data_IF_645401101506
#
_entry.id   IF_645401101506
#
_cell.length_a   1.000
_cell.length_b   1.000
_cell.length_c   1.000
_cell.angle_alpha   90.00
_cell.angle_beta   90.00
_cell.angle_gamma   90.00
#
_symmetry.space_group_name_H-M   'P 1'
#
loop_
_entity.id
_entity.type
_entity.pdbx_description
1 polymer ?
#
# COMPACT_ATOMS: atom_id res chain seq x y z
N UNK A 1 9.51 5.05 33.59
CA UNK A 1 10.88 4.55 33.49
C UNK A 1 10.83 3.75 32.07
N UNK A 2 10.31 3.06 32.12
CA UNK A 2 10.74 2.00 30.71
C UNK A 2 10.61 2.72 29.17
N UNK A 3 9.50 3.72 29.22
CA UNK A 3 9.35 4.55 27.53
C UNK A 3 11.11 5.52 27.75
N UNK A 4 11.77 5.51 28.78
CA UNK A 4 12.48 7.26 28.86
C UNK A 4 14.21 5.99 28.52
N UNK A 5 14.11 4.97 29.05
CA UNK A 5 15.06 4.01 28.36
C UNK A 5 15.25 3.44 27.03
N UNK A 6 13.91 3.16 26.61
CA UNK A 6 13.77 2.62 25.49
C UNK A 6 13.85 3.95 24.30
N UNK A 7 13.48 5.15 24.47
CA UNK A 7 13.89 6.11 23.85
C UNK A 7 15.55 6.67 24.14
N UNK A 8 16.14 6.76 25.22
CA UNK A 8 17.62 6.76 25.27
C UNK A 8 18.57 5.31 23.67
N UNK A 9 17.57 4.37 24.25
CA UNK A 9 18.48 3.26 23.69
C UNK A 9 18.55 3.56 22.12
N UNK A 10 17.02 4.12 22.09
CA UNK A 10 17.06 4.29 20.66
C UNK A 10 17.94 5.61 19.81
N UNK A 11 18.45 6.47 20.59
CA UNK A 11 19.24 7.64 20.88
C UNK A 11 20.86 6.94 20.43
N UNK A 12 20.79 6.09 21.15
CA UNK A 12 22.10 5.74 21.68
C UNK A 12 22.58 4.58 19.65
N UNK A 13 21.20 3.56 19.93
CA UNK A 13 21.10 3.18 18.07
C UNK A 13 21.60 4.05 16.99
N UNK A 14 20.84 5.02 17.33
CA UNK A 14 21.02 6.43 15.84
C UNK A 14 22.80 6.88 15.88
N UNK A 15 22.99 6.88 16.83
CA UNK A 15 24.70 7.39 16.95
C UNK A 15 25.12 6.77 16.47
N UNK A 16 25.14 5.52 16.74
CA UNK A 16 26.30 4.12 16.12
C UNK A 16 26.12 3.77 14.93
N UNK A 17 24.46 3.96 14.42
CA UNK A 17 23.76 3.85 13.06
C UNK A 17 24.53 4.92 12.33
N UNK A 18 24.44 6.07 12.41
CA UNK A 18 25.01 7.60 12.06
C UNK A 18 26.93 7.36 11.94
N UNK A 19 27.34 6.94 13.19
CA UNK A 19 28.63 6.57 12.76
C UNK A 19 28.86 5.64 11.37
N UNK A 20 28.64 4.49 11.74
CA UNK A 20 29.12 3.18 10.79
C UNK A 20 28.37 4.16 8.95
N UNK A 21 27.28 4.68 8.86
CA UNK A 21 26.71 5.23 8.08
C UNK A 21 28.19 6.19 7.37
N UNK A 22 28.47 7.25 8.34
CA UNK A 22 29.63 8.30 8.00
C UNK A 22 30.64 7.29 7.48
N UNK A 23 31.32 6.02 8.04
CA UNK A 23 32.52 5.60 7.50
C UNK A 23 31.93 4.97 5.93
N UNK A 24 31.04 4.71 6.34
CA UNK A 24 30.46 4.07 4.42
C UNK A 24 30.41 4.52 3.27
N UNK A 25 30.18 6.38 3.72
CA UNK A 25 30.12 7.34 2.65
C UNK A 25 31.61 8.06 2.19
N UNK A 26 32.33 7.45 2.79
CA UNK A 26 34.04 7.69 2.44
C UNK A 26 34.13 6.91 0.72
N UNK A 27 33.33 5.97 0.60
CA UNK A 27 33.36 5.25 -0.82
C UNK A 27 32.46 6.43 -1.67
N UNK A 28 32.69 6.38 -3.28
CA UNK A 28 32.57 7.51 -4.12
C UNK A 28 30.92 7.17 -4.41
N UNK A 29 30.42 7.78 -4.92
CA UNK A 29 28.63 7.83 -5.43
C UNK A 29 28.79 7.00 -6.50
N UNK A 30 27.38 6.22 -6.79
CA UNK A 30 27.48 5.59 -8.40
C UNK A 30 26.52 5.75 -8.88
N UNK A 31 26.77 6.16 -10.51
CA UNK A 31 24.96 6.10 -11.18
C UNK A 31 23.94 4.65 -10.61
N UNK A 32 23.59 4.83 -9.39
CA UNK A 32 22.58 3.68 -8.74
C UNK A 32 21.25 4.26 -8.17
N UNK A 33 20.21 3.58 -8.43
CA UNK A 33 18.93 3.29 -7.89
C UNK A 33 18.48 2.71 -6.96
N UNK A 34 18.59 2.76 -5.55
CA UNK A 34 18.36 2.02 -4.32
C UNK A 34 16.47 1.44 -3.69
N UNK A 35 16.05 0.59 -4.37
CA UNK A 35 14.68 0.20 -4.09
C UNK A 35 14.65 -0.58 -2.60
N UNK A 36 13.82 0.34 -1.47
CA UNK A 36 13.48 -0.25 -0.35
C UNK A 36 12.27 -0.90 0.28
N UNK A 37 11.73 -1.55 0.40
CA UNK A 37 10.50 -1.95 0.84
C UNK A 37 10.50 -3.03 2.47
N UNK A 38 9.63 -2.59 3.08
CA UNK A 38 9.15 -3.28 4.30
C UNK A 38 8.03 -4.27 4.43
N UNK A 39 7.04 -4.51 2.70
CA UNK A 39 5.79 -4.78 2.72
C UNK A 39 5.88 -6.15 2.32
N UNK A 40 7.29 -6.42 1.96
CA UNK A 40 7.43 -7.63 1.25
C UNK A 40 8.54 -7.90 1.25
N UNK A 41 8.80 -9.55 1.53
CA UNK A 41 10.36 -10.59 0.94
C UNK A 41 10.77 -10.67 -0.69
N UNK A 42 9.71 -10.05 -1.46
CA UNK A 42 10.08 -9.79 -2.91
C UNK A 42 9.80 -8.88 -3.25
N UNK A 43 10.72 -8.52 -4.51
CA UNK A 43 9.99 -7.14 -5.44
C UNK A 43 8.64 -6.86 -5.67
N UNK A 44 8.35 -6.04 -5.12
CA UNK A 44 6.80 -5.70 -5.62
C UNK A 44 6.66 -5.05 -7.39
N UNK A 45 5.33 -5.40 -7.49
CA UNK A 45 4.72 -4.59 -8.60
C UNK A 45 5.14 -3.69 -9.35
N UNK A 46 4.85 -2.70 -8.26
CA UNK A 46 5.50 -1.63 -8.24
C UNK A 46 7.05 -1.27 -8.83
N UNK A 47 7.64 -2.00 -8.01
CA UNK A 47 9.16 -1.71 -8.17
C UNK A 47 9.63 -2.75 -9.65
N UNK A 48 9.33 -3.15 -10.00
CA UNK A 48 9.20 -4.47 -10.92
C UNK A 48 9.54 -3.27 -12.05
N UNK A 49 8.04 -2.37 -12.14
CA UNK A 49 7.69 -1.95 -13.60
C UNK A 49 9.08 -0.83 -13.56
N UNK A 50 9.02 -0.37 -11.93
CA UNK A 50 9.82 1.12 -12.32
C UNK A 50 11.25 0.89 -12.64
N UNK A 51 11.82 -0.65 -12.27
CA UNK A 51 13.36 -1.04 -12.80
C UNK A 51 13.42 -1.18 -14.02
N UNK A 52 12.49 -1.83 -14.52
CA UNK A 52 12.12 -2.32 -16.37
C UNK A 52 12.77 -0.91 -16.70
N UNK A 53 11.36 -0.31 -16.51
CA UNK A 53 11.72 1.39 -17.06
C UNK A 53 12.58 2.09 -17.23
N UNK A 54 13.55 2.02 -16.09
CA UNK A 54 14.69 2.46 -15.81
C UNK A 54 15.71 2.22 -16.79
N UNK A 55 15.66 0.78 -16.40
CA UNK A 55 16.90 -0.66 -17.61
C UNK A 55 16.90 -0.21 -18.91
N UNK A 56 15.42 0.17 -19.24
CA UNK A 56 15.00 0.23 -20.46
C UNK A 56 15.50 2.33 -20.94
N UNK A 57 15.59 2.95 -20.28
CA UNK A 57 15.88 4.50 -20.39
C UNK A 57 17.50 4.43 -20.03
N UNK A 58 17.73 3.56 -19.04
CA UNK A 58 19.71 4.00 -19.23
C UNK A 58 20.11 2.58 -18.96
N UNK A 59 20.31 1.98 -19.57
CA UNK A 59 21.23 0.31 -18.92
C UNK A 59 22.30 0.54 -18.21
N UNK A 60 22.63 1.84 -18.07
CA UNK A 60 24.36 2.30 -17.48
C UNK A 60 23.87 2.26 -15.68
N UNK A 61 22.51 2.25 -15.13
CA UNK A 61 22.06 2.91 -14.19
C UNK A 61 22.14 1.21 -13.06
N UNK A 62 22.54 0.94 -11.85
CA UNK A 62 22.74 -0.42 -11.30
C UNK A 62 21.22 -0.27 -10.29
N UNK A 63 20.62 -0.77 -11.08
CA UNK A 63 19.61 -1.38 -9.77
C UNK A 63 19.95 -1.87 -8.83
N UNK A 64 19.29 -1.83 -6.89
CA UNK A 64 19.52 -2.47 -6.29
C UNK A 64 18.19 -2.53 -5.30
N UNK A 65 17.95 -3.82 -4.78
CA UNK A 65 16.56 -4.46 -4.71
C UNK A 65 16.72 -4.98 -3.19
N UNK A 66 16.31 -3.99 -1.93
CA UNK A 66 16.02 -4.70 -0.59
C UNK A 66 14.92 -4.44 -0.22
N UNK A 67 14.04 -5.68 -0.33
CA UNK A 67 12.94 -6.21 0.20
C UNK A 67 12.82 -7.08 1.32
N UNK A 68 12.74 -6.75 2.52
CA UNK A 68 12.36 -7.17 3.80
C UNK A 68 11.35 -6.79 4.82
N UNK A 69 10.51 -7.82 5.21
CA UNK A 69 9.98 -7.70 6.06
C UNK A 69 10.53 -7.92 7.45
N UNK A 70 9.76 -7.23 8.62
CA UNK A 70 10.38 -7.16 9.82
C UNK A 70 9.99 -8.39 10.59
N UNK A 71 10.53 -9.32 10.86
CA UNK A 71 9.87 -10.55 12.22
C UNK A 71 9.71 -10.35 12.78
N UNK A 72 9.52 -11.54 13.56
CA UNK A 72 8.98 -11.19 15.51
C UNK A 72 10.18 -11.93 16.23
N UNK A 73 10.52 -13.22 15.70
CA UNK A 73 11.49 -13.83 16.28
C UNK A 73 13.03 -13.05 16.47
N UNK A 74 13.34 -13.69 17.39
CA UNK A 74 15.05 -13.36 17.81
C UNK A 74 16.04 -13.72 16.42
N UNK A 75 15.42 -14.42 15.79
CA UNK A 75 16.57 -14.78 14.28
C UNK A 75 16.30 -13.95 13.57
N UNK A 76 15.22 -13.42 13.11
CA UNK A 76 14.17 -12.76 12.09
C UNK A 76 15.35 -11.02 12.65
N UNK A 77 14.71 -10.65 13.65
CA UNK A 77 15.05 -9.44 13.91
C UNK A 77 16.78 -9.48 14.31
N UNK A 78 17.51 -10.10 14.93
CA UNK A 78 18.97 -10.19 14.34
C UNK A 78 19.24 -9.77 12.67
N UNK A 79 18.32 -11.06 11.77
CA UNK A 79 18.46 -11.25 10.27
C UNK A 79 18.18 -9.73 9.72
N UNK A 80 17.18 -8.88 10.08
CA UNK A 80 16.84 -7.47 9.88
C UNK A 80 17.78 -6.71 10.42
N UNK A 81 18.67 -6.33 11.52
CA UNK A 81 19.85 -5.94 11.79
C UNK A 81 20.54 -6.08 10.51
N UNK A 82 21.14 -7.14 10.54
CA UNK A 82 22.03 -6.76 9.27
C UNK A 82 21.54 -6.30 7.68
N UNK A 83 20.15 -6.86 7.83
CA UNK A 83 19.43 -6.11 6.73
C UNK A 83 19.44 -4.46 6.72
N UNK A 84 19.48 -3.51 7.66
CA UNK A 84 19.78 -2.05 8.13
C UNK A 84 21.00 -1.83 7.65
N UNK A 85 22.36 -2.70 7.97
CA UNK A 85 23.45 -2.38 7.75
C UNK A 85 23.59 -2.16 5.70
N UNK A 86 22.86 -3.77 5.71
CA UNK A 86 23.34 -3.36 4.17
C UNK A 86 22.25 -2.36 3.36
N UNK A 87 21.16 -1.93 3.95
CA UNK A 87 20.55 -0.38 3.26
C UNK A 87 21.53 0.36 3.49
N UNK A 88 21.64 0.83 4.40
CA UNK A 88 23.28 1.77 4.75
C UNK A 88 23.96 1.87 3.87
N UNK A 89 25.04 0.81 3.79
CA UNK A 89 25.82 0.27 2.87
C UNK A 89 25.49 0.96 1.05
N UNK A 90 24.55 0.03 0.89
CA UNK A 90 23.55 0.58 -0.66
C UNK A 90 23.53 2.18 -0.59
N UNK A 91 22.65 2.74 0.71
CA UNK A 91 22.51 4.41 0.78
C UNK A 91 23.46 4.99 0.18
N UNK A 92 24.78 4.92 1.10
CA UNK A 92 25.89 5.37 1.06
C UNK A 92 26.50 5.77 -0.06
N UNK A 93 26.23 5.25 -1.49
CA UNK A 93 26.54 5.46 -2.63
C UNK A 93 25.73 5.40 -3.58
N UNK A 94 24.14 5.94 -3.05
CA UNK A 94 23.20 5.66 -4.59
C UNK A 94 22.76 7.47 -4.77
N UNK A 95 22.47 7.79 -5.91
CA UNK A 95 21.99 8.78 -6.03
C UNK A 95 20.56 9.41 -5.51
N UNK A 96 19.78 7.77 -5.98
CA UNK A 96 18.48 7.96 -5.68
C UNK A 96 17.93 6.96 -4.93
N UNK A 97 16.43 6.63 -3.99
CA UNK A 97 16.62 5.97 -3.25
C UNK A 97 15.07 6.07 -3.10
N UNK A 98 14.21 4.77 -3.65
CA UNK A 98 12.92 4.61 -3.88
C UNK A 98 12.58 3.78 -2.48
N UNK A 99 10.96 4.33 -2.22
CA UNK A 99 10.66 3.44 -1.12
C UNK A 99 9.16 3.76 -1.29
N UNK A 100 8.81 2.29 -0.54
CA UNK A 100 7.31 2.08 -0.74
C UNK A 100 6.38 2.64 0.54
N UNK A 101 6.87 2.72 1.69
CA UNK A 101 6.82 3.34 2.87
C UNK A 101 7.68 3.75 3.96
N UNK A 102 7.17 3.71 5.23
CA UNK A 102 8.27 4.26 6.06
C UNK A 102 9.63 2.73 6.22
N UNK A 103 10.21 3.71 5.87
CA UNK A 103 11.86 2.98 6.14
C UNK A 103 13.06 3.64 7.25
N UNK A 104 13.47 3.14 7.97
CA UNK A 104 14.49 3.23 9.33
C UNK A 104 15.42 4.06 8.43
N UNK A 105 16.17 3.27 7.79
CA UNK A 105 17.50 4.06 7.11
C UNK A 105 17.24 5.42 6.34
N UNK A 106 16.66 5.42 5.87
CA UNK A 106 15.77 6.45 4.95
C UNK A 106 15.56 8.15 6.02
N UNK A 107 15.10 7.54 7.23
CA UNK A 107 14.57 8.23 8.10
C UNK A 107 15.19 9.03 9.38
N UNK A 108 16.71 8.10 9.15
CA UNK A 108 17.35 8.17 10.84
C UNK A 108 18.65 8.27 10.32
N UNK A 109 19.16 7.75 9.18
CA UNK A 109 20.92 8.45 8.85
C UNK A 109 20.83 9.70 8.12
N UNK A 110 21.93 10.50 8.00
CA UNK A 110 22.42 11.52 8.02
C UNK A 110 22.98 11.25 6.37
N UNK A 111 22.23 11.55 5.59
CA UNK A 111 22.59 11.53 3.73
C UNK A 111 23.15 12.49 3.59
N UNK A 112 23.97 11.78 2.53
CA UNK A 112 24.39 12.93 1.49
C UNK A 112 23.49 14.06 0.83
N UNK A 113 23.89 15.46 0.30
CA UNK A 113 22.46 15.96 -0.33
C UNK A 113 22.29 15.63 -1.89
N UNK A 114 23.73 14.81 -2.44
CA UNK A 114 23.53 14.21 -3.90
C UNK A 114 22.19 12.95 -3.84
N UNK A 115 21.79 12.33 -2.61
CA UNK A 115 21.06 11.08 -2.28
C UNK A 115 19.54 11.59 -2.48
N UNK A 116 18.64 11.77 -3.27
CA UNK A 116 16.80 11.97 -3.52
C UNK A 116 16.44 10.69 -3.01
N UNK A 117 15.25 10.98 -2.33
CA UNK A 117 14.12 9.92 -1.94
C UNK A 117 12.90 10.12 -2.67
N UNK A 118 12.72 8.98 -3.05
CA UNK A 118 11.44 9.36 -3.48
C UNK A 118 10.56 8.23 -2.89
N UNK A 119 8.95 8.56 -2.17
CA UNK A 119 8.01 7.63 -2.32
C UNK A 119 7.20 7.23 -2.95
N UNK A 120 6.99 6.52 -3.10
CA UNK A 120 5.71 6.03 -3.81
C UNK A 120 4.73 5.14 -3.39
N UNK A 121 4.71 4.94 -1.83
CA UNK A 121 3.71 4.44 -1.22
C UNK A 121 3.39 3.07 -1.81
N UNK A 122 2.53 2.47 -0.86
CA UNK A 122 2.28 0.65 -0.63
C UNK A 122 0.42 0.82 -0.90
N UNK A 123 -0.35 2.16 -1.54
CA UNK A 123 -1.62 1.71 -1.70
C UNK A 123 -2.01 2.91 -2.32
N UNK A 124 -2.67 2.60 -3.24
CA UNK A 124 -3.48 3.61 -4.22
C UNK A 124 -4.95 4.36 -3.76
N UNK A 125 -4.48 5.88 -3.78
CA UNK A 125 -5.03 6.71 -2.66
C UNK A 125 -4.64 6.63 -0.87
N UNK A 126 -5.53 7.14 -0.33
CA UNK A 126 -5.70 7.35 1.06
C UNK A 126 -6.82 7.60 1.47
N UNK A 127 -7.50 6.54 1.72
CA UNK A 127 -8.83 6.51 2.20
C UNK A 127 -9.30 6.43 3.94
N UNK A 128 -8.16 5.50 4.60
CA UNK A 128 -8.13 6.16 5.51
C UNK A 128 -7.01 6.99 6.55
N UNK A 129 -6.55 7.48 7.69
CA UNK A 129 -6.18 8.08 8.41
C UNK A 129 -4.60 7.31 8.40
N UNK A 130 -3.63 7.50 8.23
CA UNK A 130 -2.44 6.93 8.40
C UNK A 130 -1.29 8.08 8.41
N UNK A 131 0.13 7.75 9.46
CA UNK A 131 1.50 8.26 9.77
C UNK A 131 0.86 9.61 10.48
N UNK A 132 1.53 10.21 10.26
CA UNK A 132 1.19 11.65 11.10
C UNK A 132 -0.31 12.06 11.52
N UNK A 133 -1.03 11.62 10.47
CA UNK A 133 -2.45 11.88 10.20
C UNK A 133 -3.30 10.86 11.72
N UNK A 134 -2.27 9.74 11.98
CA UNK A 134 -2.87 9.00 13.16
C UNK A 134 -1.66 8.34 14.20
N UNK A 135 -1.38 9.46 14.59
CA UNK A 135 -0.53 9.41 16.03
C UNK A 135 -0.92 9.75 17.15
N UNK A 136 -0.79 9.18 18.52
CA UNK A 136 -1.37 8.88 19.48
C UNK A 136 -3.33 8.32 19.65
N UNK A 137 -3.44 7.96 18.48
CA UNK A 137 -5.05 7.78 18.48
C UNK A 137 -4.99 5.97 18.67
N UNK A 138 -6.33 5.72 19.05
CA UNK A 138 -6.16 4.32 19.56
C UNK A 138 -5.48 3.39 18.24
N UNK A 139 -4.98 2.18 18.86
CA UNK A 139 -4.54 1.81 16.86
C UNK A 139 -3.56 2.53 15.98
N UNK A 140 -3.06 3.88 16.47
CA UNK A 140 -2.18 4.63 15.99
C UNK A 140 -0.38 4.15 16.54
N UNK A 141 0.12 4.93 16.09
CA UNK A 141 1.90 4.72 16.70
C UNK A 141 2.28 5.94 17.81
N UNK A 142 2.37 5.62 18.58
CA UNK A 142 3.44 6.75 19.86
C UNK A 142 3.92 8.12 18.60
N UNK A 143 3.48 9.04 19.29
CA UNK A 143 3.91 10.06 18.88
C UNK A 143 5.49 10.47 18.98
N UNK A 144 5.67 10.09 20.37
CA UNK A 144 7.40 10.59 20.87
C UNK A 144 7.75 9.27 20.17
N UNK A 145 7.87 8.43 19.95
CA UNK A 145 8.74 7.56 19.32
C UNK A 145 8.56 7.81 17.49
N UNK A 146 7.47 8.36 17.37
CA UNK A 146 7.65 8.25 15.68
C UNK A 146 8.38 9.98 15.43
N UNK A 147 8.66 10.34 16.52
CA UNK A 147 9.41 11.87 16.51
C UNK A 147 10.93 10.93 16.46
N UNK A 148 10.82 10.50 17.59
CA UNK A 148 12.20 10.02 17.93
C UNK A 148 13.12 9.23 17.37
N UNK A 149 12.18 8.19 15.67
CA UNK A 149 12.95 7.92 15.07
C UNK A 149 12.39 8.32 13.41
N UNK A 150 12.35 9.88 13.68
CA UNK A 150 11.95 10.86 12.17
C UNK A 150 11.12 9.90 11.51
N UNK A 151 10.32 9.34 11.72
CA UNK A 151 8.84 9.20 10.64
C UNK A 151 8.44 9.76 9.78
N UNK A 152 8.72 9.59 8.49
CA UNK A 152 8.58 10.08 7.22
C UNK A 152 9.84 11.55 6.91
N UNK A 153 10.25 11.21 7.27
CA UNK A 153 11.82 12.29 6.74
C UNK A 153 12.66 12.34 6.32
N UNK A 154 12.96 12.67 5.18
CA UNK A 154 14.00 13.12 4.20
C UNK A 154 13.57 12.63 2.55
N UNK A 155 12.02 12.80 2.74
CA UNK A 155 11.47 12.91 1.56
C UNK A 155 12.01 14.04 0.41
N UNK A 156 12.20 13.44 -0.99
CA UNK A 156 12.43 14.84 -1.83
C UNK A 156 11.43 14.54 -2.81
N UNK A 157 10.89 13.34 -3.32
CA UNK A 157 9.78 13.63 -3.88
C UNK A 157 9.03 12.56 -3.55
N UNK A 158 6.85 13.09 -3.12
CA UNK A 158 5.99 11.93 -3.05
C UNK A 158 5.55 11.87 -3.94
N UNK A 159 5.32 10.20 -5.03
CA UNK A 159 4.39 10.22 -5.97
C UNK A 159 3.13 10.11 -5.35
N UNK A 160 2.43 10.77 -6.56
CA UNK A 160 0.83 10.69 -6.08
C UNK A 160 -0.18 10.67 -7.48
N UNK A 161 -1.26 9.97 -7.29
CA UNK A 161 -2.15 9.47 -8.62
C UNK A 161 -3.17 10.64 -8.93
N UNK A 162 -3.52 11.40 -7.56
CA UNK A 162 -4.62 12.78 -7.79
C UNK A 162 -4.21 13.96 -6.84
N UNK A 163 -4.35 15.17 -7.36
CA UNK A 163 -4.09 16.22 -6.09
C UNK A 163 -5.05 15.74 -4.63
N UNK A 164 -6.42 15.02 -4.72
CA UNK A 164 -6.74 14.74 -3.24
C UNK A 164 -5.78 13.93 -2.63
N UNK A 165 -5.26 12.68 -3.44
CA UNK A 165 -4.45 12.22 -2.45
C UNK A 165 -3.10 12.83 -2.05
N UNK A 166 -2.64 13.75 -3.15
CA UNK A 166 -1.30 14.59 -2.72
C UNK A 166 -1.82 15.40 -1.28
N UNK A 167 -2.88 16.56 -1.26
CA UNK A 167 -2.90 16.75 0.43
C UNK A 167 -2.97 15.77 1.38
N UNK A 168 -3.99 14.41 1.11
CA UNK A 168 -4.03 13.64 2.59
C UNK A 168 -2.34 13.06 2.54
N UNK A 169 -1.16 13.13 1.29
CA UNK A 169 0.11 12.81 1.89
C UNK A 169 0.82 13.69 2.53
N UNK A 170 0.09 14.98 2.07
CA UNK A 170 1.24 16.25 2.92
C UNK A 170 0.72 16.01 4.46
N UNK A 171 -0.16 16.09 4.87
CA UNK A 171 -0.87 15.52 6.38
C UNK A 171 -0.27 14.09 6.81
N UNK A 172 0.23 13.38 6.21
CA UNK A 172 0.17 11.90 6.34
C UNK A 172 1.68 11.67 6.66
N UNK A 173 2.41 12.30 6.27
CA UNK A 173 3.50 12.51 5.94
C UNK A 173 4.05 13.53 6.27
N UNK A 174 3.75 14.55 6.52
CA UNK A 174 4.11 15.94 7.58
C UNK A 174 5.34 16.29 6.24
N UNK A 175 5.25 16.44 5.40
CA UNK A 175 6.10 16.78 4.15
C UNK A 175 5.12 18.06 3.21
N UNK A 176 5.98 19.46 3.00
CA UNK A 176 5.60 20.04 1.96
C UNK A 176 4.68 20.03 0.69
N UNK A 177 3.56 21.08 -0.01
CA UNK A 177 3.55 20.88 -0.86
C UNK A 177 4.34 20.37 -2.47
N UNK A 178 5.34 21.18 -2.25
CA UNK A 178 6.47 21.54 -3.15
C UNK A 178 6.79 19.77 -3.32
N UNK A 179 6.97 19.38 -2.33
CA UNK A 179 7.36 17.37 -3.09
C UNK A 179 6.36 16.72 -3.17
N UNK A 180 5.23 17.30 -3.39
CA UNK A 180 4.27 15.99 -4.15
C UNK A 180 4.17 16.34 -5.57
N UNK A 181 4.28 15.09 -6.16
CA UNK A 181 4.09 14.78 -7.63
C UNK A 181 3.50 14.01 -8.28
N UNK A 182 1.93 14.58 -8.57
CA UNK A 182 1.14 13.87 -9.19
C UNK A 182 1.33 13.71 -10.60
N UNK A 183 2.18 12.63 -10.50
CA UNK A 183 2.50 11.87 -11.95
C UNK A 183 1.69 10.70 -12.59
N UNK A 184 0.74 10.57 -11.25
CA UNK A 184 0.63 9.13 -11.58
C UNK A 184 1.31 8.35 -10.91
N UNK A 185 1.15 6.80 -10.64
CA UNK A 185 1.85 5.50 -10.07
C UNK A 185 1.82 4.78 -10.38
N UNK A 186 3.16 3.91 -10.48
CA UNK A 186 3.00 2.23 -11.21
C UNK A 186 1.97 1.72 -10.82
N UNK A 187 1.38 1.05 -9.89
CA UNK A 187 0.06 0.55 -9.86
C UNK A 187 -1.15 0.83 -10.93
N UNK A 188 -1.46 1.72 -11.20
CA UNK A 188 -2.38 2.59 -11.99
C UNK A 188 -2.19 1.55 -13.30
N UNK A 189 -0.68 1.57 -14.11
CA UNK A 189 -0.57 1.14 -15.25
C UNK A 189 -0.46 -0.92 -14.95
N UNK A 190 0.16 -1.53 -13.92
CA UNK A 190 0.05 -2.74 -13.64
C UNK A 190 -1.56 -3.24 -13.48
N UNK A 191 -2.69 -2.25 -12.94
CA UNK A 191 -3.57 -2.62 -13.04
C UNK A 191 -4.43 -2.34 -14.26
N UNK A 192 -4.18 -1.49 -14.90
CA UNK A 192 -4.96 -1.11 -16.16
C UNK A 192 -4.25 -2.47 -17.46
N UNK A 193 -2.83 -2.65 -17.31
CA UNK A 193 -2.36 -3.31 -18.42
C UNK A 193 -2.53 -5.12 -17.80
N UNK A 194 -3.27 -5.17 -16.72
CA UNK A 194 -3.25 -6.43 -16.52
C UNK A 194 -4.41 -7.52 -17.31
N UNK A 195 -3.59 -8.67 -17.42
CA UNK A 195 -4.51 -9.60 -18.69
C UNK A 195 -5.70 -10.30 -17.66
N UNK A 196 -6.79 -9.98 -18.25
CA UNK A 196 -8.03 -10.26 -17.29
C UNK A 196 -8.53 -11.27 -17.89
N UNK A 197 -8.37 -11.20 -19.61
CA UNK A 197 -8.82 -12.82 -20.06
C UNK A 197 -8.38 -13.83 -19.86
N UNK A 198 -6.28 -13.93 -18.86
CA UNK A 198 -5.74 -15.06 -18.39
C UNK A 198 -5.91 -14.95 -16.88
N UNK A 199 -6.61 -14.20 -16.34
CA UNK A 199 -6.55 -14.48 -14.80
C UNK A 199 -7.75 -14.80 -14.98
N UNK A 200 -8.97 -15.04 -15.30
CA UNK A 200 -10.41 -15.34 -15.96
C UNK A 200 -10.29 -16.86 -15.85
N UNK A 201 -9.08 -17.15 -16.80
CA UNK A 201 -9.25 -18.61 -17.66
C UNK A 201 -8.15 -19.61 -16.69
N UNK A 202 -7.09 -18.98 -15.93
CA UNK A 202 -6.60 -19.76 -14.73
C UNK A 202 -7.07 -19.93 -13.41
N UNK A 203 -8.17 -18.93 -13.29
CA UNK A 203 -9.04 -19.37 -12.25
C UNK A 203 -10.36 -20.63 -12.95
N UNK A 204 -10.63 -20.42 -13.46
CA UNK A 204 -11.88 -21.00 -13.87
C UNK A 204 -11.36 -22.65 -14.50
N UNK A 205 -10.01 -22.54 -14.63
CA UNK A 205 -9.20 -23.84 -14.53
C UNK A 205 -9.28 -24.24 -13.56
N UNK A 206 -8.95 -23.77 -12.25
CA UNK A 206 -9.00 -24.60 -11.16
C UNK A 206 -9.90 -24.57 -9.98
N UNK A 207 -11.26 -23.69 -10.56
CA UNK A 207 -12.71 -24.00 -9.96
C UNK A 207 -13.59 -23.78 -11.00
N UNK A 208 -13.60 -25.12 -11.81
CA UNK A 208 -14.43 -24.95 -13.47
C UNK A 208 -16.11 -25.27 -12.64
N UNK A 209 -16.20 -25.91 -11.70
CA UNK A 209 -18.25 -25.52 -11.16
C UNK A 209 -18.51 -23.91 -10.88
N UNK A 210 -17.57 -22.82 -11.17
CA UNK A 210 -17.84 -21.55 -10.83
C UNK A 210 -17.98 -20.64 -12.05
N UNK A 211 -18.05 -21.43 -13.15
CA UNK A 211 -18.25 -21.00 -14.41
C UNK A 211 -19.98 -20.59 -14.36
N UNK A 212 -19.72 -19.45 -14.84
CA UNK A 212 -21.20 -18.45 -15.04
C UNK A 212 -22.16 -18.15 -13.85
N UNK A 213 -21.69 -18.48 -13.10
CA UNK A 213 -21.94 -17.85 -11.62
C UNK A 213 -21.92 -16.63 -11.28
N UNK A 214 -22.52 -15.78 -11.04
CA UNK A 214 -22.02 -14.66 -10.55
C UNK A 214 -21.25 -14.42 -8.96
N UNK A 215 -19.76 -13.56 -9.64
CA UNK A 215 -18.57 -14.03 -8.24
C UNK A 215 -18.69 -12.14 -7.90
N UNK A 216 -18.94 -12.22 -6.42
CA UNK A 216 -18.83 -11.15 -5.64
C UNK A 216 -17.34 -11.42 -4.87
N UNK A 217 -16.71 -10.79 -4.98
CA UNK A 217 -15.34 -10.50 -4.15
C UNK A 217 -15.77 -9.59 -2.82
N UNK A 218 -15.74 -10.21 -1.64
CA UNK A 218 -15.35 -9.47 -0.36
C UNK A 218 -14.32 -9.07 0.32
N UNK A 219 -13.29 -8.21 0.27
CA UNK A 219 -12.24 -7.51 0.56
C UNK A 219 -11.91 -6.95 1.67
N UNK A 220 -12.06 -7.15 3.12
CA UNK A 220 -11.95 -6.10 3.86
C UNK A 220 -11.08 -5.74 4.50
N UNK A 221 -10.79 -4.25 5.00
CA UNK A 221 -9.72 -3.91 5.87
C UNK A 221 -9.33 -4.66 7.28
N UNK A 222 -7.86 -5.10 7.36
CA UNK A 222 -7.53 -5.21 8.75
C UNK A 222 -7.87 -4.69 9.96
N UNK A 223 -8.47 -5.12 11.14
CA UNK A 223 -8.87 -4.74 11.95
C UNK A 223 -7.93 -4.76 13.08
N UNK A 224 -7.52 -3.47 14.09
CA UNK A 224 -6.51 -3.91 15.07
C UNK A 224 -7.27 -4.21 16.43
N UNK A 225 -6.40 -4.96 16.81
CA UNK A 225 -6.94 -5.59 18.37
C UNK A 225 -7.27 -7.46 17.97
N UNK A 226 -8.34 -7.32 19.03
CA UNK A 226 -8.87 -8.97 19.08
C UNK A 226 -10.15 -8.80 18.02
N UNK A 227 -10.02 -7.63 17.19
CA UNK A 227 -11.62 -7.59 16.57
C UNK A 227 -11.11 -7.96 15.28
N UNK A 228 -12.37 -9.05 14.52
CA UNK A 228 -12.03 -9.58 13.39
C UNK A 228 -13.25 -8.32 12.60
N UNK A 229 -12.88 -8.62 11.24
CA UNK A 229 -13.86 -8.24 10.28
C UNK A 229 -14.99 -9.19 10.12
N UNK A 230 -16.04 -8.40 10.18
CA UNK A 230 -17.71 -8.71 10.03
C UNK A 230 -17.89 -9.63 9.05
N UNK A 231 -18.10 -10.80 9.10
CA UNK A 231 -18.06 -11.74 8.12
C UNK A 231 -19.16 -12.54 7.66
N UNK A 232 -19.18 -13.01 8.79
CA UNK A 232 -20.90 -13.98 9.16
C UNK A 232 -22.45 -13.57 8.68
N UNK A 233 -22.34 -12.14 8.89
CA UNK A 233 -23.69 -11.84 8.38
C UNK A 233 -23.80 -11.54 7.09
N UNK A 234 -22.93 -10.95 6.18
CA UNK A 234 -22.47 -10.39 4.55
C UNK A 234 -22.42 -11.88 4.13
N UNK A 235 -21.89 -13.17 4.58
CA UNK A 235 -22.27 -14.85 3.89
C UNK A 235 -23.38 -15.36 4.51
N UNK A 236 -24.17 -14.91 5.64
CA UNK A 236 -25.48 -15.57 5.53
C UNK A 236 -26.37 -14.62 4.37
N UNK A 237 -26.26 -13.50 4.39
CA UNK A 237 -26.85 -13.04 3.69
C UNK A 237 -26.63 -13.24 1.93
N UNK A 238 -25.55 -13.45 1.90
CA UNK A 238 -25.41 -13.79 0.73
C UNK A 238 -25.88 -15.20 0.32
N UNK A 239 -25.71 -16.19 1.15
CA UNK A 239 -25.79 -17.37 0.59
C UNK A 239 -27.58 -17.40 0.88
N UNK A 240 -28.50 -17.16 1.13
CA UNK A 240 -29.93 -16.70 1.79
C UNK A 240 -30.52 -16.34 0.02
N UNK A 241 -29.65 -15.22 -0.15
CA UNK A 241 -30.61 -14.60 -1.81
C UNK A 241 -29.27 -15.68 -2.95
N UNK A 242 -28.50 -16.50 -2.78
CA UNK A 242 -28.20 -17.53 -3.91
C UNK A 242 -27.06 -16.35 -4.23
N UNK A 243 -26.23 -15.50 -3.43
CA UNK A 243 -24.65 -14.65 -4.09
C UNK A 243 -23.63 -15.68 -3.70
N UNK A 244 -22.87 -15.81 -4.85
CA UNK A 244 -21.49 -16.43 -4.56
C UNK A 244 -20.51 -15.13 -3.99
N UNK A 245 -19.97 -15.04 -3.05
CA UNK A 245 -19.31 -14.70 -2.34
C UNK A 245 -17.99 -15.38 -1.82
N UNK A 246 -16.89 -14.75 -2.15
CA UNK A 246 -15.73 -15.02 -1.72
C UNK A 246 -14.81 -13.94 -1.46
N UNK A 247 -13.91 -14.40 -0.32
CA UNK A 247 -13.56 -14.20 1.24
C UNK A 247 -12.19 -13.58 0.91
N UNK A 248 -11.44 -12.25 1.07
CA UNK A 248 -10.23 -12.39 0.96
C UNK A 248 -9.68 -11.57 1.82
N UNK A 249 -9.26 -12.39 2.86
CA UNK A 249 -9.01 -11.65 4.16
C UNK A 249 -7.45 -10.95 4.36
N UNK A 250 -7.44 -10.15 5.47
CA UNK A 250 -5.38 -9.10 4.98
C UNK A 250 -4.97 -10.17 5.83
N UNK A 251 -3.76 -10.45 5.42
CA UNK A 251 -2.54 -11.95 5.97
C UNK A 251 -2.58 -12.13 7.82
N UNK A 252 -2.61 -10.79 8.34
CA UNK A 252 -2.62 -10.69 9.45
C UNK A 252 -4.05 -11.28 10.31
N UNK A 253 -4.96 -10.96 9.29
CA UNK A 253 -7.00 -11.13 10.16
C UNK A 253 -6.50 -12.90 10.15
N UNK A 254 -6.33 -13.64 8.58
CA UNK A 254 -6.30 -15.29 8.36
C UNK A 254 -4.93 -15.82 9.60
N UNK A 255 -3.57 -15.14 9.50
CA UNK A 255 -3.28 -15.46 10.52
C UNK A 255 -3.74 -15.47 11.91
N UNK A 256 -4.76 -14.97 12.32
CA UNK A 256 -5.62 -14.93 13.63
C UNK A 256 -6.35 -16.20 13.91
N UNK A 257 -6.84 -16.13 12.31
CA UNK A 257 -8.42 -17.63 12.38
C UNK A 257 -7.09 -19.07 12.46
N UNK A 258 -6.20 -18.97 11.81
CA UNK A 258 -5.74 -19.93 12.39
C UNK A 258 -5.05 -19.99 13.49
N UNK A 259 -4.15 -19.46 14.18
CA UNK A 259 -3.82 -19.45 15.64
C UNK A 259 -5.25 -19.75 16.67
N UNK A 260 -6.01 -18.90 16.39
CA UNK A 260 -7.13 -19.43 16.89
C UNK A 260 -8.04 -20.87 16.80
N UNK A 261 -7.06 -21.33 15.77
CA UNK A 261 -7.88 -22.90 15.13
C UNK A 261 -9.25 -23.04 15.05
N UNK A 262 -9.74 -21.37 14.00
CA UNK A 262 -11.38 -21.20 13.61
C UNK A 262 -10.71 -21.47 12.10
N UNK A 263 -12.10 -22.72 12.14
CA UNK A 263 -12.07 -23.02 10.45
C UNK A 263 -13.04 -21.58 9.72
N UNK A 264 -12.55 -21.30 8.34
CA UNK A 264 -13.49 -20.33 7.61
C UNK A 264 -15.17 -20.93 7.36
N UNK A 265 -15.87 -20.10 7.70
CA UNK A 265 -17.68 -20.61 7.01
C UNK A 265 -17.98 -20.13 5.84
N UNK A 266 -16.38 -19.37 5.02
CA UNK A 266 -16.68 -18.55 3.79
C UNK A 266 -15.24 -19.07 2.92
N UNK A 267 -15.91 -18.97 1.25
CA UNK A 267 -14.91 -19.42 0.38
C UNK A 267 -14.13 -18.39 0.23
N UNK A 268 -12.92 -19.17 0.43
CA UNK A 268 -11.38 -18.25 -0.44
C UNK A 268 -10.65 -19.24 -1.61
N UNK A 269 -10.01 -18.12 -2.07
CA UNK A 269 -9.04 -18.62 -3.40
C UNK A 269 -7.61 -18.30 -3.13
N UNK A 270 -7.12 -19.30 -2.38
CA UNK A 270 -5.92 -18.66 -1.64
C UNK A 270 -4.41 -18.74 -2.41
N UNK A 271 -4.94 -19.53 -3.47
CA UNK A 271 -4.07 -19.59 -4.58
C UNK A 271 -3.51 -18.51 -5.50
N UNK A 272 -4.75 -17.61 -5.33
CA UNK A 272 -5.14 -16.60 -6.39
C UNK A 272 -4.60 -14.97 -5.18
N UNK A 273 -3.98 -14.34 -6.04
CA UNK A 273 -3.56 -12.75 -5.51
C UNK A 273 -4.81 -12.05 -5.56
N UNK A 274 -5.38 -11.05 -4.88
CA UNK A 274 -6.26 -10.62 -4.65
C UNK A 274 -6.55 -9.30 -6.24
N UNK A 275 -5.86 -9.39 -7.27
CA UNK A 275 -5.75 -8.76 -8.09
C UNK A 275 -6.45 -9.60 -9.24
N UNK A 276 -5.86 -10.94 -8.97
CA UNK A 276 -6.88 -11.68 -9.65
C UNK A 276 -8.26 -12.39 -9.14
N UNK A 277 -8.10 -12.11 -8.15
CA UNK A 277 -9.68 -12.29 -7.63
C UNK A 277 -10.45 -11.05 -8.05
N UNK A 278 -9.89 -9.95 -7.91
CA UNK A 278 -10.63 -8.60 -8.43
C UNK A 278 -11.12 -8.77 -9.81
N UNK A 279 -9.98 -9.28 -11.03
CA UNK A 279 -10.27 -9.02 -12.43
C UNK A 279 -11.60 -10.35 -12.49
N UNK A 280 -11.74 -11.36 -11.49
CA UNK A 280 -12.36 -12.72 -12.18
C UNK A 280 -13.88 -11.62 -11.71
N UNK A 281 -14.30 -11.20 -10.51
CA UNK A 281 -15.33 -11.06 -10.08
C UNK A 281 -16.21 -9.97 -10.78
N UNK A 282 -17.47 -10.30 -10.70
CA UNK A 282 -18.08 -9.14 -11.02
C UNK A 282 -18.41 -7.84 -10.04
N UNK A 283 -18.63 -7.98 -9.11
CA UNK A 283 -18.30 -6.75 -8.29
C UNK A 283 -17.47 -6.92 -7.39
N UNK A 284 -17.08 -5.99 -6.52
CA UNK A 284 -16.54 -5.79 -5.09
C UNK A 284 -16.83 -5.22 -4.21
N UNK A 285 -16.94 -5.95 -2.99
CA UNK A 285 -17.40 -5.51 -1.95
C UNK A 285 -16.08 -5.34 -0.93
N UNK A 286 -15.80 -3.60 -0.23
CA UNK A 286 -15.05 -3.62 0.51
C UNK A 286 -15.73 -2.53 2.00
N UNK A 287 -14.52 -1.90 2.60
CA UNK A 287 -14.73 -0.92 3.68
C UNK A 287 -13.90 0.16 3.27
N UNK A 288 -12.83 0.21 3.71
CA UNK A 288 -12.09 1.45 4.00
C UNK A 288 -10.52 1.10 3.40
N UNK A 289 -10.73 0.46 2.30
CA UNK A 289 -9.65 -0.16 1.78
C UNK A 289 -9.56 -0.06 0.08
N UNK A 290 -8.32 1.13 -0.02
CA UNK A 290 -7.74 1.28 -1.75
C UNK A 290 -8.14 0.31 -2.62
N UNK A 291 -8.67 -0.82 -2.35
CA UNK A 291 -9.09 -2.13 -3.33
C UNK A 291 -10.49 -1.37 -4.00
N UNK A 292 -11.02 -0.12 -3.33
CA UNK A 292 -12.10 0.36 -3.60
C UNK A 292 -12.07 0.88 -5.27
N UNK A 293 -10.29 1.52 -5.49
CA UNK A 293 -9.92 2.45 -5.75
C UNK A 293 -9.62 1.79 -7.00
N UNK A 294 -8.80 0.86 -6.75
CA UNK A 294 -7.91 -0.17 -7.55
C UNK A 294 -9.16 -1.17 -8.40
N UNK A 295 -10.73 -1.24 -7.67
CA UNK A 295 -11.32 -1.59 -8.23
C UNK A 295 -12.36 -0.64 -9.80
N UNK A 296 -12.11 0.32 -9.29
CA UNK A 296 -12.94 1.63 -10.03
C UNK A 296 -11.75 1.38 -11.19
N UNK A 297 -10.21 1.20 -11.52
CA UNK A 297 -9.80 1.31 -12.73
C UNK A 297 -10.01 0.52 -13.64
N UNK A 298 -10.40 -0.79 -13.32
CA UNK A 298 -11.19 -1.69 -14.60
C UNK A 298 -12.49 -2.12 -14.73
N UNK A 299 -13.56 -0.62 -14.21
CA UNK A 299 -15.10 -0.74 -14.20
C UNK A 299 -15.57 -1.88 -13.47
N UNK A 300 -15.02 -2.13 -12.38
CA UNK A 300 -15.90 -3.14 -11.42
C UNK A 300 -16.88 -2.66 -10.49
N UNK A 301 -17.79 -3.07 -10.87
CA UNK A 301 -18.73 -2.20 -9.30
C UNK A 301 -18.38 -2.38 -7.75
N UNK A 302 -18.24 -1.37 -6.83
CA UNK A 302 -17.78 -1.17 -5.91
C UNK A 302 -19.25 -0.81 -5.05
N UNK A 303 -19.15 -1.57 -3.68
CA UNK A 303 -20.02 -1.81 -3.01
C UNK A 303 -19.25 -1.35 -1.82
N UNK A 304 -19.42 -0.40 -0.33
CA UNK A 304 -18.69 -0.35 0.80
C UNK A 304 -20.12 -1.07 2.08
N UNK A 305 -19.26 -1.60 2.36
CA UNK A 305 -19.81 -2.38 3.82
C UNK A 305 -19.14 -1.87 5.02
N UNK A 306 -19.90 -0.77 5.47
CA UNK A 306 -19.74 0.28 6.88
C UNK A 306 -19.83 -0.08 7.72
N UNK A 307 -20.02 -1.50 8.65
CA UNK A 307 -20.92 -1.44 9.90
C UNK A 307 -20.43 -1.28 11.10
N UNK A 308 -19.13 -0.84 10.64
CA UNK A 308 -18.63 -0.02 12.14
C UNK A 308 -17.67 1.39 11.84
N UNK A 309 -18.71 2.24 10.71
CA UNK A 309 -18.31 3.58 10.48
C UNK A 309 -17.55 4.43 11.58
N UNK A 310 -18.96 4.61 12.05
CA UNK A 310 -18.49 5.62 13.63
C UNK A 310 -17.61 5.29 14.47
N UNK A 311 -17.31 3.90 15.18
CA UNK A 311 -16.13 3.32 15.60
C UNK A 311 -14.85 3.49 15.20
N UNK A 312 -14.65 3.16 13.22
CA UNK A 312 -13.60 3.06 12.68
C UNK A 312 -13.31 4.76 12.56
N UNK A 313 -14.26 5.68 12.42
CA UNK A 313 -14.19 7.74 12.16
C UNK A 313 -13.38 7.76 13.74
N UNK A 314 -13.73 7.40 14.63
CA UNK A 314 -13.07 7.47 15.95
C UNK A 314 -11.60 6.94 16.52
N UNK A 315 -11.34 5.82 16.08
CA UNK A 315 -10.20 4.83 15.84
C UNK A 315 -9.25 5.29 15.55
N UNK A 316 -9.67 5.18 14.02
CA UNK A 316 -8.56 5.36 13.08
C UNK A 316 -8.73 6.78 11.99
N UNK A 317 -9.77 7.23 11.84
CA UNK A 317 -10.02 8.37 11.20
C UNK A 317 -9.80 7.91 9.67
N UNK A 318 -10.66 8.54 8.56
CA UNK A 318 -10.84 8.66 7.82
C UNK A 318 -10.40 10.06 6.96
N UNK A 319 -10.22 9.83 5.47
CA UNK A 319 -9.66 11.00 4.62
C UNK A 319 -10.87 11.17 3.35
N UNK A 320 -11.86 9.49 3.61
CA UNK A 320 -12.92 9.59 2.59
C UNK A 320 -13.68 8.76 3.56
N UNK A 321 -15.15 9.28 3.76
CA UNK A 321 -16.36 8.56 3.89
C UNK A 321 -17.52 8.10 3.44
N UNK A 322 -17.09 6.71 3.06
CA UNK A 322 -17.90 6.04 1.63
C UNK A 322 -19.03 6.54 1.73
N UNK A 323 -20.16 6.64 3.27
CA UNK A 323 -21.62 6.86 3.32
C UNK A 323 -21.98 7.90 3.17
N UNK A 324 -20.82 9.16 3.51
CA UNK A 324 -21.02 10.73 3.12
C UNK A 324 -20.80 10.86 1.22
N UNK A 325 -19.83 10.64 0.66
CA UNK A 325 -19.05 10.62 -0.56
C UNK A 325 -20.16 9.36 -1.69
N UNK A 326 -20.15 8.09 -1.34
CA UNK A 326 -21.07 7.39 -1.94
C UNK A 326 -22.38 6.69 -1.44
N UNK A 327 -23.55 7.14 -1.11
CA UNK A 327 -24.70 6.64 -0.54
C UNK A 327 -24.86 5.53 -1.07
N UNK A 328 -25.52 5.32 -2.56
CA UNK A 328 -25.75 4.77 -3.48
C UNK A 328 -25.32 3.15 -3.35
N UNK A 329 -24.19 2.93 -2.99
CA UNK A 329 -23.51 1.97 -2.85
C UNK A 329 -23.00 1.86 -1.74
N UNK A 330 -22.94 2.39 -0.27
CA UNK A 330 -22.41 2.44 1.15
C UNK A 330 -23.52 1.99 1.57
N UNK A 331 -23.26 0.70 2.67
CA UNK A 331 -24.13 0.16 3.81
C UNK A 331 -23.82 -0.08 4.81
N UNK A 332 -24.49 -0.13 6.26
CA UNK A 332 -23.75 -0.80 7.10
C UNK A 332 -24.28 -1.81 7.68
N UNK A 333 -25.80 -2.52 6.98
CA UNK A 333 -26.30 -3.69 7.06
C UNK A 333 -26.12 -4.61 6.03
N UNK A 334 -25.99 -6.05 5.95
CA UNK A 334 -25.27 -6.83 4.64
C UNK A 334 -26.33 -7.28 3.77
N UNK A 335 -27.92 -6.67 4.53
CA UNK A 335 -29.01 -7.36 3.52
C UNK A 335 -29.26 -6.53 2.40
N UNK A 336 -29.64 -5.06 2.99
CA UNK A 336 -29.65 -4.25 1.85
C UNK A 336 -28.35 -4.24 1.12
N UNK A 337 -27.34 -4.59 1.24
CA UNK A 337 -26.28 -4.11 0.18
C UNK A 337 -26.57 -5.62 -0.45
N UNK A 338 -26.60 -6.65 0.05
CA UNK A 338 -26.81 -7.72 -0.90
C UNK A 338 -28.05 -7.81 -2.34
N UNK A 339 -28.93 -7.39 -1.61
CA UNK A 339 -30.33 -6.59 -2.68
C UNK A 339 -29.68 -5.85 -3.27
N UNK A 340 -29.03 -4.89 -3.41
CA UNK A 340 -28.39 -3.65 -4.16
C UNK A 340 -27.75 -4.47 -4.99
N UNK A 341 -26.35 -5.31 -4.45
CA UNK A 341 -26.19 -6.48 -6.00
C UNK A 341 -26.62 -6.95 -6.85
N UNK A 342 -27.88 -7.39 -6.31
CA UNK A 342 -28.62 -8.81 -7.19
C UNK A 342 -29.54 -8.13 -7.99
N UNK A 343 -30.20 -6.57 -7.33
CA UNK A 343 -31.70 -5.99 -8.06
C UNK A 343 -31.84 -4.65 -8.82
N UNK A 344 -30.25 -4.19 -8.13
CA UNK A 344 -30.17 -2.67 -8.35
C UNK A 344 -29.19 -2.26 -9.41
N UNK A 345 -29.22 -1.96 -10.60
CA UNK A 345 -28.16 -0.94 -11.94
C UNK A 345 -27.36 -0.62 -11.35
N UNK A 346 -26.22 -0.83 -11.83
CA UNK A 346 -24.95 0.01 -10.85
C UNK A 346 -24.79 1.30 -11.11
N UNK A 347 -24.58 2.15 -11.09
CA UNK A 347 -24.60 3.56 -11.57
C UNK A 347 -22.78 3.99 -11.51
N UNK A 348 -22.12 3.69 -12.84
CA UNK A 348 -21.26 3.98 -13.18
C UNK A 348 -20.58 4.81 -13.62
N UNK A 349 -21.12 6.21 -14.02
CA UNK A 349 -21.07 7.35 -13.64
C UNK A 349 -20.43 8.11 -12.58
N UNK A 350 -21.22 7.56 -11.48
CA UNK A 350 -20.46 7.69 -10.14
C UNK A 350 -19.33 7.20 -9.66
N UNK A 351 -19.12 5.71 -10.26
CA UNK A 351 -18.27 5.46 -10.30
C UNK A 351 -16.75 5.96 -10.94
N UNK A 352 -16.71 6.58 -12.47
CA UNK A 352 -16.02 7.09 -13.05
C UNK A 352 -15.98 8.31 -12.45
N UNK A 353 -16.89 8.78 -11.43
CA UNK A 353 -16.36 10.10 -10.62
C UNK A 353 -15.52 9.62 -9.59
N UNK A 354 -15.59 8.71 -8.55
CA UNK A 354 -14.98 7.87 -7.53
C UNK A 354 -13.30 7.60 -8.55
N UNK A 355 -13.57 7.24 -9.55
CA UNK A 355 -12.33 6.67 -9.67
C UNK A 355 -11.53 8.42 -9.84
N UNK A 356 -12.13 9.32 -10.74
CA UNK A 356 -11.13 10.45 -11.15
C UNK A 356 -10.35 11.53 -10.02
N UNK A 357 -11.20 11.13 -9.12
CA UNK A 357 -11.31 12.12 -7.85
C UNK A 357 -9.61 11.29 -7.21
N UNK A 358 -9.59 9.78 -7.78
CA UNK A 358 -8.12 9.31 -6.68
C UNK A 358 -6.80 8.96 -7.48
N UNK A 359 -7.59 9.29 -9.51
CA UNK A 359 -6.17 8.82 -10.35
C UNK A 359 -6.72 9.90 -11.58
N UNK A 360 -6.55 11.10 -11.79
CA UNK A 360 -6.44 11.81 -12.68
C UNK A 360 -5.88 11.07 -13.87
N UNK A 361 -4.96 10.22 -13.74
CA UNK A 361 -4.42 10.09 -15.55
C UNK A 361 -4.43 8.03 -15.72
N UNK A 362 -5.38 7.71 -16.81
CA UNK A 362 -5.44 6.56 -16.91
C UNK A 362 -4.49 6.28 -18.64
N UNK A 363 -4.07 6.80 -18.78
CA UNK A 363 -3.38 6.68 -19.71
C UNK A 363 -2.37 5.57 -20.17
N UNK A 364 -2.31 4.62 -19.28
CA UNK A 364 -1.05 4.38 -18.67
C UNK A 364 0.19 4.19 -19.32
N UNK A 365 0.82 5.70 -19.02
CA UNK A 365 1.96 6.21 -18.70
C UNK A 365 2.56 6.64 -17.38
N UNK A 366 1.83 6.02 -16.51
CA UNK A 366 2.27 6.38 -15.04
C UNK A 366 3.57 6.36 -14.66
N UNK A 367 3.84 5.02 -15.20
CA UNK A 367 5.22 4.41 -14.78
C UNK A 367 6.48 5.03 -15.57
N UNK A 368 6.19 5.71 -16.38
CA UNK A 368 7.12 6.43 -17.31
C UNK A 368 7.42 7.40 -17.13
N UNK A 369 6.02 8.18 -16.49
CA UNK A 369 6.26 9.77 -15.93
C UNK A 369 6.48 9.82 -14.66
N UNK A 370 6.74 8.67 -13.45
CA UNK A 370 7.45 8.39 -12.30
C UNK A 370 8.92 8.38 -12.77
N UNK A 371 9.39 7.31 -14.09
CA UNK A 371 10.67 7.21 -14.60
C UNK A 371 11.25 8.77 -14.66
N UNK A 372 10.78 9.32 -15.90
CA UNK A 372 11.37 10.33 -16.43
C UNK A 372 11.76 11.47 -15.17
N UNK A 373 10.90 11.66 -13.34
CA UNK A 373 11.36 12.66 -12.72
C UNK A 373 12.65 11.80 -11.87
N UNK A 374 12.71 10.67 -11.79
CA UNK A 374 13.75 9.52 -11.01
C UNK A 374 14.81 10.08 -11.74
N UNK A 375 14.79 10.11 -12.89
CA UNK A 375 15.96 10.21 -14.40
C UNK A 375 16.60 11.78 -14.08
N UNK A 376 15.57 12.51 -14.02
CA UNK A 376 16.13 13.86 -13.75
C UNK A 376 16.77 13.64 -12.09
N UNK A 377 16.69 13.19 -11.37
CA UNK A 377 17.52 13.48 -9.74
C UNK A 377 18.53 12.48 -9.92
N UNK A 378 18.62 11.61 -11.00
CA UNK A 378 19.61 10.76 -11.18
C UNK A 378 20.77 11.56 -11.91
N UNK A 379 20.22 12.43 -12.68
CA UNK A 379 21.15 13.46 -13.48
C UNK A 379 21.61 14.15 -12.92
N UNK A 380 20.85 15.48 -12.05
CA UNK A 380 20.95 16.53 -11.40
C UNK A 380 22.43 16.05 -10.03
N UNK A 381 21.69 14.40 -9.46
CA UNK A 381 22.72 14.61 -8.20
C UNK A 381 24.37 13.59 -9.12
N UNK A 382 24.58 13.59 -10.37
CA UNK A 382 25.91 13.54 -10.85
C UNK A 382 26.30 14.55 -11.71
N UNK A 383 25.67 15.71 -11.65
CA UNK A 383 25.76 17.14 -12.19
C UNK A 383 26.75 18.04 -11.42
N UNK A 384 25.71 17.98 -9.95
CA UNK A 384 26.54 18.92 -8.87
C UNK A 384 27.94 18.25 -8.15
N UNK A 385 29.03 17.53 -8.92
CA UNK A 385 29.97 17.16 -8.63
C UNK A 385 31.18 18.25 -8.85
#
# INVERSE_FOLDING_TARGET
MKKRILLGLISVFKALYNAVYAVMKLRPMQKKVVMISRQSNSQRPDFEQLGTEIEASDPGVRLVYLCREMGDTPLELLRYCFHLLHCAAELSTAHVCIIDGYCIPVSVLHHRKELRVVQVWHALGAIKKFGRQALSVPGGRDKELAERMGMHKHYDAVLCASHRTAKAYEEAFGVSADKMRVTGVPRVDAILKMNRARCRRRFFAAYPELRGQKIVLYAPTFRDGEQMPEIEPLTTAAEKMGMLLIVRLHPLDRERLERCRVLPKFRECPEFGTFTLMAVADAVITDYSAISIEASLIKKPVYFYVYDLERYKETRGLNFDPLAEMPHCAFTKAEPLVECILHTPYDYEKLTAFRKEFVETDDKNNTQRCVDLIMTFLTEGINDR
#
